data_IF_452493398915
#
_entry.id   IF_452493398915
#
_cell.length_a   1.000
_cell.length_b   1.000
_cell.length_c   1.000
_cell.angle_alpha   90.00
_cell.angle_beta   90.00
_cell.angle_gamma   90.00
#
_symmetry.space_group_name_H-M   'P 1'
#
loop_
_entity.id
_entity.type
_entity.pdbx_description
1 polymer ?
#
# COMPACT_ATOMS: atom_id res chain seq x y z
N UNK A 1 19.17 -30.04 -43.20
CA UNK A 1 18.76 -29.14 -42.56
C UNK A 1 17.23 -28.78 -42.30
N UNK A 2 16.92 -28.86 -40.91
CA UNK A 2 16.11 -28.79 -40.22
C UNK A 2 15.38 -27.20 -39.62
N UNK A 3 14.76 -26.35 -40.08
CA UNK A 3 14.46 -25.10 -39.12
C UNK A 3 13.78 -25.42 -38.13
N UNK A 4 15.07 -24.77 -36.97
CA UNK A 4 13.92 -24.68 -35.70
C UNK A 4 13.16 -23.20 -35.57
N UNK A 5 11.67 -23.54 -35.51
CA UNK A 5 10.92 -22.44 -35.66
C UNK A 5 11.38 -22.10 -34.15
N UNK A 6 11.98 -20.61 -33.77
CA UNK A 6 12.06 -20.04 -32.18
C UNK A 6 10.65 -19.40 -31.98
N UNK A 7 9.82 -19.72 -31.06
CA UNK A 7 8.68 -19.69 -30.45
C UNK A 7 9.16 -18.32 -29.93
N UNK A 8 8.65 -17.09 -29.47
CA UNK A 8 8.73 -15.67 -29.17
C UNK A 8 8.63 -16.12 -27.27
N UNK A 9 9.90 -15.95 -26.57
CA UNK A 9 9.46 -16.27 -25.35
C UNK A 9 8.28 -15.66 -24.76
N UNK A 10 7.55 -15.93 -23.90
CA UNK A 10 6.48 -15.41 -23.26
C UNK A 10 7.01 -14.20 -22.51
N UNK A 11 7.14 -13.20 -22.43
CA UNK A 11 6.80 -12.24 -21.22
C UNK A 11 6.87 -11.74 -19.94
N UNK A 12 6.41 -13.13 -19.60
CA UNK A 12 6.12 -13.61 -18.33
C UNK A 12 7.00 -12.97 -17.28
N UNK A 13 6.47 -11.39 -16.81
CA UNK A 13 7.52 -10.43 -15.96
C UNK A 13 7.53 -11.88 -14.71
N UNK A 14 8.88 -11.65 -14.47
CA UNK A 14 9.43 -12.75 -13.28
C UNK A 14 8.63 -13.14 -11.91
N UNK A 15 7.99 -13.78 -11.88
CA UNK A 15 7.28 -14.26 -10.56
C UNK A 15 7.25 -13.56 -9.39
N UNK A 16 8.61 -13.15 -8.91
CA UNK A 16 9.44 -12.73 -7.72
C UNK A 16 8.40 -10.95 -7.50
N UNK A 17 8.88 -10.45 -9.06
CA UNK A 17 8.17 -9.05 -9.62
C UNK A 17 6.35 -9.36 -9.41
N UNK A 18 6.06 -10.08 -9.58
CA UNK A 18 4.63 -10.28 -9.50
C UNK A 18 3.64 -10.35 -8.01
N UNK A 19 4.77 -10.98 -6.86
CA UNK A 19 4.43 -11.37 -5.81
C UNK A 19 5.26 -10.39 -4.78
N UNK A 20 5.39 -9.41 -5.32
CA UNK A 20 6.19 -8.30 -4.55
C UNK A 20 5.10 -7.03 -3.92
N UNK A 21 4.49 -7.17 -3.07
CA UNK A 21 3.66 -6.31 -2.21
C UNK A 21 3.71 -4.73 -2.51
N UNK A 22 3.50 -4.44 -3.52
CA UNK A 22 3.59 -3.26 -4.09
C UNK A 22 2.79 -2.12 -3.24
N UNK A 23 1.16 -2.89 -3.50
CA UNK A 23 0.00 -2.47 -2.76
C UNK A 23 0.19 -1.70 -1.05
N UNK A 24 0.42 -2.87 -0.78
CA UNK A 24 1.35 -2.63 0.81
C UNK A 24 1.78 -1.19 0.96
N UNK A 25 3.12 -1.71 0.52
CA UNK A 25 3.82 0.12 0.43
C UNK A 25 3.68 1.30 -0.15
N UNK A 26 2.44 1.24 -0.90
CA UNK A 26 1.97 2.51 -1.67
C UNK A 26 0.71 2.71 -0.17
N UNK A 27 0.09 2.17 0.08
CA UNK A 27 -0.52 2.38 1.54
C UNK A 27 -0.06 3.16 2.24
N UNK A 28 1.16 2.38 3.04
CA UNK A 28 2.17 2.59 3.76
C UNK A 28 2.70 4.10 3.68
N UNK A 29 3.18 4.41 1.81
CA UNK A 29 3.80 5.58 1.27
C UNK A 29 2.62 6.72 1.76
N UNK A 30 1.25 6.61 0.91
CA UNK A 30 -0.18 7.51 1.61
C UNK A 30 0.32 8.01 2.52
N UNK A 31 -0.19 7.40 3.82
CA UNK A 31 -0.16 7.50 5.16
C UNK A 31 0.84 8.36 5.41
N UNK A 32 2.35 8.18 5.38
CA UNK A 32 3.36 8.74 5.47
C UNK A 32 3.27 10.12 4.63
N UNK A 33 2.70 10.44 3.82
CA UNK A 33 2.51 11.49 2.67
C UNK A 33 1.70 12.21 3.82
N UNK A 34 0.83 12.04 3.87
CA UNK A 34 -0.66 12.45 4.76
C UNK A 34 0.29 13.22 6.04
N UNK A 35 0.88 12.95 6.77
CA UNK A 35 1.90 12.82 8.28
C UNK A 35 2.53 14.26 7.83
N UNK A 36 3.37 14.23 6.82
CA UNK A 36 3.89 14.93 6.85
C UNK A 36 3.60 16.28 5.94
N UNK A 37 2.68 15.98 5.11
CA UNK A 37 1.81 17.40 4.73
C UNK A 37 1.05 18.26 5.52
N UNK A 38 0.38 16.97 6.67
CA UNK A 38 -0.47 17.81 7.40
C UNK A 38 0.18 18.67 8.81
N UNK A 39 1.61 17.62 8.82
CA UNK A 39 2.66 18.83 9.59
C UNK A 39 3.23 20.17 9.15
N UNK A 40 3.65 19.96 8.15
CA UNK A 40 3.78 21.22 7.46
C UNK A 40 2.79 22.48 7.06
N UNK A 41 1.41 21.83 7.02
CA UNK A 41 0.11 22.94 6.66
C UNK A 41 -0.02 23.34 7.90
N UNK A 42 -0.59 22.40 8.84
CA UNK A 42 -1.06 23.12 10.13
C UNK A 42 -0.28 22.56 11.20
N UNK A 43 0.96 22.16 11.29
CA UNK A 43 2.02 21.97 12.76
C UNK A 43 1.01 21.06 13.52
N UNK A 44 1.18 20.65 14.71
CA UNK A 44 0.30 19.77 15.93
C UNK A 44 -0.55 19.44 15.47
N UNK A 45 -1.74 20.66 14.79
CA UNK A 45 -3.20 20.58 14.96
C UNK A 45 -3.55 19.61 13.75
N UNK A 46 -2.52 19.62 12.59
CA UNK A 46 -2.81 18.56 11.58
C UNK A 46 -2.50 17.16 11.99
N UNK A 47 -1.89 17.15 13.00
CA UNK A 47 -0.89 15.55 13.01
C UNK A 47 -2.42 15.03 14.15
N UNK A 48 -2.99 15.80 14.56
CA UNK A 48 -4.47 14.97 15.53
C UNK A 48 -5.59 14.93 14.30
N UNK A 49 -5.60 15.71 12.81
CA UNK A 49 -6.40 15.32 11.94
C UNK A 49 -6.06 14.09 11.09
N UNK A 50 -4.85 13.85 11.42
CA UNK A 50 -4.70 12.41 10.91
C UNK A 50 -4.81 11.12 11.67
N UNK A 51 -3.92 11.26 12.92
CA UNK A 51 -4.07 10.44 13.98
C UNK A 51 -5.36 9.96 14.18
N UNK A 52 -6.93 10.99 14.62
CA UNK A 52 -8.20 10.74 14.85
C UNK A 52 -8.73 9.97 14.46
N UNK A 53 -8.62 10.11 12.93
CA UNK A 53 -9.40 8.99 11.98
C UNK A 53 -8.51 7.32 11.71
N UNK A 54 -7.44 7.43 12.15
CA UNK A 54 -6.77 6.04 12.02
C UNK A 54 -7.03 5.12 13.51
N UNK A 55 -6.83 6.34 14.22
CA UNK A 55 -7.72 5.66 16.06
C UNK A 55 -9.00 5.28 15.45
N UNK A 56 -9.77 5.80 14.84
CA UNK A 56 -11.13 5.35 14.64
C UNK A 56 -11.41 4.16 13.75
N UNK A 57 -10.11 4.13 12.46
CA UNK A 57 -10.37 3.49 12.04
C UNK A 57 -9.68 1.58 12.50
N UNK A 58 -8.87 1.67 13.57
CA UNK A 58 -8.33 0.63 14.67
C UNK A 58 -9.62 0.59 15.22
N UNK A 59 -10.07 1.03 15.75
CA UNK A 59 -11.29 0.93 16.43
C UNK A 59 -12.36 0.29 16.23
N UNK A 60 -12.46 0.27 14.51
CA UNK A 60 -13.83 -0.52 13.75
C UNK A 60 -13.48 -1.64 13.68
N UNK A 61 -12.00 -1.88 12.95
CA UNK A 61 -11.13 -3.07 12.73
C UNK A 61 -11.30 -4.02 14.12
N UNK A 62 -11.08 -3.47 15.42
CA UNK A 62 -11.17 -4.50 16.36
C UNK A 62 -12.68 -4.67 16.96
N UNK A 63 -13.61 -3.52 16.64
CA UNK A 63 -14.90 -4.34 16.63
C UNK A 63 -15.49 -5.17 16.07
N UNK A 64 -14.95 -5.22 14.66
CA UNK A 64 -15.49 -6.24 13.46
C UNK A 64 -14.56 -7.41 14.10
N UNK A 65 -13.21 -8.06 14.37
CA UNK A 65 -12.90 -8.75 15.26
C UNK A 65 -13.84 -9.42 16.50
N UNK A 66 -14.08 -8.85 17.33
CA UNK A 66 -14.90 -8.82 18.06
C UNK A 66 -16.10 -9.44 18.29
N UNK A 67 -17.17 -8.29 17.48
CA UNK A 67 -18.29 -8.61 17.20
C UNK A 67 -19.00 -9.48 16.30
N UNK A 68 -18.03 -9.65 15.15
CA UNK A 68 -18.05 -10.52 13.90
C UNK A 68 -17.49 -12.20 13.98
#
# INVERSE_FOLDING_TARGET
MTTATTEPAPTRLPKFLANEPWGIWAGVLAVIIALVVSVLTFGVAGLVVVMAPAALAMVALLSLIVFG
#
